data_IF_985112278269
#
_entry.id   IF_985112278269
#
_cell.length_a   1.000
_cell.length_b   1.000
_cell.length_c   1.000
_cell.angle_alpha   90.00
_cell.angle_beta   90.00
_cell.angle_gamma   90.00
#
_symmetry.space_group_name_H-M   'P 1'
#
loop_
_entity.id
_entity.type
_entity.pdbx_description
1 polymer ?
#
# COMPACT_ATOMS: atom_id res chain seq x y z
N UNK A 1 8.54 -14.27 -3.03
CA UNK A 1 8.49 -13.65 -3.75
C UNK A 1 8.45 -14.56 -5.12
N UNK A 2 9.87 -14.97 -5.45
CA UNK A 2 10.25 -16.15 -6.37
C UNK A 2 9.46 -16.91 -6.25
N UNK A 3 8.75 -17.69 -5.66
CA UNK A 3 7.78 -18.78 -5.83
C UNK A 3 6.34 -18.59 -6.11
N UNK A 4 6.33 -17.48 -6.20
CA UNK A 4 4.64 -16.40 -6.14
C UNK A 4 5.02 -16.31 -7.95
N UNK A 5 6.02 -15.44 -8.27
CA UNK A 5 6.26 -15.33 -9.69
C UNK A 5 6.76 -16.39 -10.55
N UNK A 6 7.03 -17.59 -9.94
CA UNK A 6 6.81 -18.76 -10.79
C UNK A 6 5.35 -19.41 -10.95
N UNK A 7 4.76 -19.51 -9.61
CA UNK A 7 3.78 -20.24 -9.68
C UNK A 7 2.43 -18.99 -10.70
N UNK A 8 2.52 -17.24 -10.60
CA UNK A 8 2.16 -17.01 -11.66
C UNK A 8 2.13 -17.48 -13.12
N UNK A 9 3.21 -17.56 -13.27
CA UNK A 9 3.84 -18.03 -14.89
C UNK A 9 3.53 -19.60 -15.16
N UNK A 10 3.46 -20.33 -14.31
CA UNK A 10 2.81 -21.92 -14.44
C UNK A 10 1.23 -21.82 -14.19
N UNK A 11 1.28 -21.12 -13.37
CA UNK A 11 -0.34 -21.45 -12.96
C UNK A 11 -1.82 -20.50 -13.55
N UNK A 12 -0.85 -19.27 -13.88
CA UNK A 12 -1.40 -18.39 -14.93
C UNK A 12 -2.39 -17.15 -13.91
N UNK A 13 -2.78 -16.08 -14.96
CA UNK A 13 -3.05 -14.50 -14.52
C UNK A 13 -3.99 -14.41 -13.14
N UNK A 14 -5.19 -15.21 -13.53
CA UNK A 14 -6.58 -16.09 -13.26
C UNK A 14 -6.28 -16.34 -11.97
N UNK A 15 -5.48 -17.41 -11.44
CA UNK A 15 -4.98 -18.08 -10.70
C UNK A 15 -4.84 -16.87 -10.13
N UNK A 16 -3.40 -16.11 -9.73
CA UNK A 16 -2.63 -15.20 -9.13
C UNK A 16 -3.60 -14.52 -8.51
N UNK A 17 -4.31 -14.01 -9.22
CA UNK A 17 -5.39 -12.67 -9.09
C UNK A 17 -6.08 -13.11 -7.95
N UNK A 18 -6.50 -14.57 -8.23
CA UNK A 18 -7.78 -15.20 -7.42
C UNK A 18 -7.12 -15.54 -5.94
N UNK A 19 -5.74 -15.55 -5.90
CA UNK A 19 -5.10 -16.40 -4.71
C UNK A 19 -4.64 -14.90 -4.06
N UNK A 20 -4.05 -14.11 -4.40
CA UNK A 20 -3.92 -12.51 -4.13
C UNK A 20 -4.53 -11.80 -3.44
N UNK A 21 -5.79 -11.62 -4.12
CA UNK A 21 -6.94 -11.00 -3.26
C UNK A 21 -7.83 -11.83 -2.23
N UNK A 22 -7.47 -12.83 -2.16
CA UNK A 22 -7.82 -13.68 -0.68
C UNK A 22 -6.90 -13.71 0.15
N UNK A 23 -5.84 -12.65 -0.07
CA UNK A 23 -5.29 -12.57 1.28
C UNK A 23 -5.94 -11.83 2.12
N UNK A 24 -5.61 -12.26 3.64
CA UNK A 24 -5.97 -12.06 4.56
C UNK A 24 -5.33 -10.07 5.01
N UNK A 25 -4.79 -8.84 4.09
CA UNK A 25 -4.24 -7.98 4.08
C UNK A 25 -5.42 -7.46 3.47
N UNK A 26 -6.43 -8.29 2.49
CA UNK A 26 -7.60 -7.39 1.96
C UNK A 26 -8.91 -7.53 2.35
N UNK A 27 -9.16 -8.18 3.73
CA UNK A 27 -10.00 -8.73 4.43
C UNK A 27 -11.29 -7.17 4.58
N UNK A 28 -10.75 -6.42 4.71
CA UNK A 28 -11.47 -5.17 4.93
C UNK A 28 -12.11 -4.70 3.81
N UNK A 29 -11.71 -5.37 2.53
CA UNK A 29 -12.02 -4.53 1.12
C UNK A 29 -13.75 -5.25 1.06
N UNK A 30 -13.99 -6.47 1.67
CA UNK A 30 -15.51 -6.89 1.66
C UNK A 30 -16.27 -5.48 1.84
N UNK A 31 -16.16 -4.51 2.41
CA UNK A 31 -17.03 -3.26 3.07
C UNK A 31 -17.33 -2.52 1.55
N UNK A 32 -16.18 -2.57 0.33
CA UNK A 32 -16.91 -1.74 -0.58
C UNK A 32 -17.83 -2.05 -1.31
N UNK A 33 -17.92 -3.59 -1.12
CA UNK A 33 -18.92 -4.13 -1.65
C UNK A 33 -18.54 -5.32 -3.18
N UNK A 34 -19.28 -6.08 -3.32
CA UNK A 34 -19.44 -6.48 -5.18
C UNK A 34 -18.59 -5.86 -5.76
N UNK A 35 -19.30 -5.06 -6.72
CA UNK A 35 -18.96 -4.89 -7.57
C UNK A 35 -17.97 -3.69 -7.41
N UNK A 36 -17.56 -3.32 -6.63
CA UNK A 36 -16.28 -3.18 -6.78
C UNK A 36 -15.00 -4.11 -6.38
N UNK A 37 -15.53 -4.72 -5.83
CA UNK A 37 -14.47 -6.18 -5.81
C UNK A 37 -14.16 -6.50 -7.25
N UNK A 38 -15.48 -6.99 -7.97
CA UNK A 38 -15.37 -7.19 -9.63
C UNK A 38 -14.70 -6.25 -10.25
N UNK A 39 -14.87 -5.16 -10.15
CA UNK A 39 -14.14 -4.15 -11.18
C UNK A 39 -12.53 -3.97 -10.94
N UNK A 40 -12.58 -4.22 -9.25
CA UNK A 40 -10.76 -4.09 -8.91
C UNK A 40 -10.30 -5.42 -9.70
N UNK A 41 -11.03 -6.86 -9.53
CA UNK A 41 -10.60 -8.41 -10.22
C UNK A 41 -10.60 -8.02 -11.68
N UNK A 42 -11.28 -7.24 -12.32
CA UNK A 42 -11.22 -7.04 -13.87
C UNK A 42 -9.77 -6.36 -14.40
N UNK A 43 -9.80 -4.91 -13.31
CA UNK A 43 -8.31 -4.43 -13.51
C UNK A 43 -7.10 -5.14 -13.52
N UNK A 44 -6.79 -6.20 -12.35
CA UNK A 44 -6.03 -6.82 -12.44
C UNK A 44 -5.50 -7.81 -13.44
N UNK A 45 -6.87 -7.90 -14.16
CA UNK A 45 -6.85 -9.18 -15.24
C UNK A 45 -6.01 -9.02 -16.46
N UNK A 46 -5.99 -7.61 -16.15
CA UNK A 46 -5.23 -6.56 -17.57
C UNK A 46 -3.88 -6.21 -17.46
N UNK A 47 -3.58 -6.88 -15.99
CA UNK A 47 -1.90 -6.63 -16.46
C UNK A 47 -1.34 -8.08 -17.34
N UNK A 48 0.05 -7.50 -17.31
CA UNK A 48 0.97 -8.55 -17.81
C UNK A 48 1.36 -9.70 -16.96
N UNK A 49 1.41 -10.54 -16.97
CA UNK A 49 1.72 -11.99 -16.22
C UNK A 49 3.28 -11.95 -15.97
N UNK A 50 4.29 -11.95 -16.92
CA UNK A 50 5.46 -11.30 -17.09
C UNK A 50 6.43 -10.20 -16.40
N UNK A 51 5.37 -8.72 -16.47
CA UNK A 51 5.91 -7.72 -16.02
C UNK A 51 5.80 -8.00 -14.16
N UNK A 52 4.70 -8.87 -13.91
CA UNK A 52 3.93 -8.85 -12.35
C UNK A 52 4.71 -9.64 -11.59
N UNK A 53 5.76 -10.85 -12.84
CA UNK A 53 6.66 -11.95 -12.35
C UNK A 53 7.72 -10.86 -11.80
N UNK A 54 8.07 -10.02 -12.69
CA UNK A 54 8.96 -9.28 -12.52
C UNK A 54 9.78 -7.93 -11.45
N UNK A 55 8.06 -7.86 -11.38
CA UNK A 55 7.74 -6.62 -10.03
C UNK A 55 8.01 -7.58 -8.74
N UNK A 56 7.45 -8.70 -8.71
CA UNK A 56 7.73 -9.92 -7.65
C UNK A 56 8.77 -9.91 -7.39
N UNK A 57 9.72 -10.25 -8.08
CA UNK A 57 11.14 -10.93 -8.52
C UNK A 57 12.29 -9.62 -7.73
N UNK A 58 11.81 -8.33 -8.59
CA UNK A 58 12.44 -6.75 -8.38
C UNK A 58 12.35 -5.78 -7.13
N UNK A 59 11.18 -6.52 -6.96
CA UNK A 59 10.05 -5.31 -5.74
C UNK A 59 9.80 -6.26 -4.40
N UNK A 60 9.83 -7.22 -5.16
CA UNK A 60 9.00 -7.51 -3.51
C UNK A 60 10.17 -7.93 -2.18
N UNK A 61 9.25 -7.79 -0.87
CA UNK A 61 9.97 -7.44 -0.06
C UNK A 61 10.81 -8.62 0.75
N UNK A 62 10.94 -9.47 -0.02
CA UNK A 62 11.99 -10.64 0.13
C UNK A 62 13.55 -10.09 -0.30
N UNK A 63 13.10 -9.69 -1.66
CA UNK A 63 14.41 -9.22 -2.41
C UNK A 63 14.90 -7.58 -2.00
N UNK A 64 13.62 -6.90 -1.83
CA UNK A 64 14.56 -5.21 -1.64
C UNK A 64 15.19 -5.18 -0.41
N UNK A 65 16.14 -4.11 -0.69
CA UNK A 65 17.12 -4.18 0.49
C UNK A 65 16.63 -3.00 1.46
N UNK A 66 16.85 -3.57 2.72
CA UNK A 66 16.74 -2.30 3.79
C UNK A 66 16.58 -1.39 3.46
N UNK A 67 16.19 -0.13 3.42
CA UNK A 67 15.65 1.14 3.43
C UNK A 67 16.12 2.10 4.87
N UNK A 68 15.72 0.84 5.91
CA UNK A 68 15.49 1.42 7.05
C UNK A 68 16.45 2.36 7.56
N UNK A 69 18.08 2.29 7.60
CA UNK A 69 18.83 2.76 7.86
C UNK A 69 19.29 4.32 7.22
N UNK A 70 18.21 4.32 5.88
CA UNK A 70 18.07 5.84 4.96
C UNK A 70 16.57 6.70 5.61
N UNK A 71 15.98 6.15 6.67
CA UNK A 71 14.81 6.95 6.98
C UNK A 71 15.37 8.43 7.25
N UNK A 72 16.65 8.44 8.42
CA UNK A 72 17.47 9.84 9.42
C UNK A 72 17.59 10.59 7.94
N UNK A 73 17.92 10.44 6.61
CA UNK A 73 17.91 11.47 5.34
C UNK A 73 16.76 12.03 4.79
N UNK A 74 15.63 11.48 5.40
CA UNK A 74 14.18 12.04 4.77
C UNK A 74 14.08 13.74 5.07
N UNK A 75 14.67 14.32 5.04
CA UNK A 75 14.76 15.59 5.56
C UNK A 75 13.28 16.42 4.70
N UNK A 76 12.63 15.54 3.77
CA UNK A 76 11.50 16.39 3.13
C UNK A 76 10.15 16.09 3.80
N UNK A 77 9.38 17.13 4.30
CA UNK A 77 8.15 16.89 5.44
C UNK A 77 7.31 15.57 4.70
N UNK A 78 7.13 14.40 5.19
CA UNK A 78 6.43 13.35 5.05
C UNK A 78 5.21 12.66 5.67
N UNK A 79 4.44 12.40 5.39
CA UNK A 79 2.85 11.68 5.46
C UNK A 79 3.04 10.57 5.37
N UNK A 80 3.07 10.02 6.56
CA UNK A 80 2.40 8.37 6.51
C UNK A 80 1.06 8.01 6.74
N UNK A 81 0.73 7.16 6.09
CA UNK A 81 -0.87 7.19 6.19
C UNK A 81 -1.11 5.37 6.37
N UNK A 82 -1.86 5.00 7.19
CA UNK A 82 -2.30 3.70 7.40
C UNK A 82 -3.51 2.99 7.88
N UNK A 83 -4.13 2.57 7.39
CA UNK A 83 -5.79 2.30 8.02
C UNK A 83 -5.68 1.89 9.35
N UNK A 84 -6.73 1.85 10.16
CA UNK A 84 -7.21 2.09 11.49
C UNK A 84 -7.39 -0.06 11.51
N UNK A 85 -7.53 -0.71 10.78
CA UNK A 85 -7.68 -1.88 10.39
C UNK A 85 -6.47 -3.08 10.19
N UNK A 86 -5.82 -2.01 9.57
CA UNK A 86 -4.21 -2.52 9.55
C UNK A 86 -3.28 -2.57 10.61
N UNK A 87 -3.11 -3.57 10.89
CA UNK A 87 -2.18 -3.77 12.93
C UNK A 87 -0.49 -3.44 12.31
N UNK A 88 -0.66 -4.53 10.98
CA UNK A 88 0.99 -4.93 10.74
C UNK A 88 1.70 -3.37 10.02
N UNK A 89 0.95 -2.78 8.99
CA UNK A 89 1.44 -1.58 9.00
C UNK A 89 1.40 -0.48 9.68
N UNK A 90 0.01 -0.30 10.56
CA UNK A 90 0.43 0.90 11.64
C UNK A 90 1.35 1.06 12.75
N UNK A 91 2.20 -0.38 12.85
CA UNK A 91 2.98 -0.66 13.70
C UNK A 91 4.19 -0.31 12.53
N UNK A 92 4.12 -0.53 11.70
CA UNK A 92 5.63 -0.16 10.73
C UNK A 92 5.53 1.33 10.20
N UNK A 93 4.61 1.73 9.87
CA UNK A 93 4.55 3.59 9.81
C UNK A 93 4.89 3.98 11.14
N UNK A 94 4.31 3.77 12.56
CA UNK A 94 4.51 4.97 13.92
C UNK A 94 6.16 4.56 13.34
N UNK A 95 6.91 3.41 13.61
CA UNK A 95 8.74 2.89 13.46
C UNK A 95 9.20 4.22 12.29
N UNK A 96 8.70 3.90 11.05
CA UNK A 96 9.03 4.84 10.08
C UNK A 96 9.06 5.90 10.62
N UNK A 97 8.18 6.80 11.04
CA UNK A 97 7.59 8.36 11.75
C UNK A 97 9.25 8.40 12.75
N UNK A 98 9.26 7.34 13.93
CA UNK A 98 9.99 7.52 14.71
C UNK A 98 11.46 7.71 13.65
N UNK A 99 12.02 7.34 12.55
CA UNK A 99 12.87 7.61 11.83
C UNK A 99 13.34 8.75 10.91
N UNK A 100 12.34 8.82 10.63
CA UNK A 100 11.91 10.38 9.92
C UNK A 100 11.91 11.63 10.70
N UNK A 101 12.70 12.21 10.57
CA UNK A 101 12.71 13.65 10.89
C UNK A 101 11.68 14.58 11.06
N UNK A 102 11.25 15.09 10.08
CA UNK A 102 9.88 15.69 9.75
C UNK A 102 8.97 14.37 9.24
N UNK A 103 8.44 13.58 9.80
CA UNK A 103 6.89 13.13 9.55
C UNK A 103 5.67 13.35 10.43
N UNK A 104 4.99 13.22 9.69
CA UNK A 104 3.51 13.22 9.94
C UNK A 104 3.08 11.77 10.25
N UNK A 105 2.21 10.88 11.22
CA UNK A 105 1.20 9.69 11.17
C UNK A 105 0.23 9.93 11.40
N UNK A 106 -0.90 9.78 10.08
CA UNK A 106 -2.22 9.97 10.13
C UNK A 106 -2.69 8.17 10.16
N UNK A 107 -4.07 8.04 10.97
CA UNK A 107 -4.62 6.56 10.91
C UNK A 107 -5.62 6.66 10.08
N UNK A 108 -5.92 6.29 9.27
CA UNK A 108 -7.33 6.73 8.13
C UNK A 108 -8.58 5.48 8.99
N UNK A 109 -9.90 6.04 10.08
CA UNK A 109 -10.82 5.27 10.40
C UNK A 109 -11.23 4.33 8.94
N UNK A 110 -11.81 3.41 9.30
CA UNK A 110 -12.75 2.17 8.93
C UNK A 110 -12.05 2.07 7.63
N UNK A 111 -10.81 1.80 7.34
CA UNK A 111 -10.01 0.73 6.49
C UNK A 111 -8.64 0.24 6.85
N UNK A 112 -8.59 -0.71 6.11
CA UNK A 112 -7.27 -2.20 6.31
C UNK A 112 -6.23 -1.05 5.15
N UNK A 113 -5.66 -2.07 4.61
CA UNK A 113 -4.97 -2.75 3.78
C UNK A 113 -4.50 -0.96 2.44
N UNK A 114 -5.37 -1.04 2.43
CA UNK A 114 -5.55 0.16 0.48
C UNK A 114 -6.94 1.38 1.22
N UNK A 115 -5.99 1.86 2.15
CA UNK A 115 -7.12 3.05 3.15
C UNK A 115 -7.07 4.33 1.61
N UNK A 116 -6.81 4.71 0.82
CA UNK A 116 -7.50 5.37 -0.17
C UNK A 116 -8.55 4.91 -1.13
N UNK A 117 -9.00 3.39 -0.80
CA UNK A 117 -10.16 2.66 -1.79
C UNK A 117 -11.00 2.63 -0.74
N UNK A 118 -10.83 2.68 0.42
CA UNK A 118 -11.71 2.09 1.73
C UNK A 118 -11.99 3.44 2.41
N UNK A 119 -11.51 4.46 2.53
CA UNK A 119 -11.99 5.82 3.13
C UNK A 119 -11.54 7.17 2.00
N UNK A 120 -11.71 6.80 0.94
CA UNK A 120 -10.64 8.04 0.15
C UNK A 120 -11.03 9.54 0.24
N UNK A 121 -12.55 10.04 0.98
CA UNK A 121 -12.63 11.22 1.85
C UNK A 121 -11.60 11.69 2.58
N UNK A 122 -11.47 10.94 4.00
CA UNK A 122 -10.61 10.87 4.88
C UNK A 122 -8.95 11.13 3.97
N UNK A 123 -8.64 10.44 3.53
CA UNK A 123 -7.54 10.59 2.40
C UNK A 123 -7.08 11.42 1.46
N UNK A 124 -7.87 11.83 0.71
CA UNK A 124 -8.11 12.94 0.32
C UNK A 124 -7.74 14.49 0.95
N UNK A 125 -8.59 14.24 2.28
CA UNK A 125 -8.73 15.37 2.99
C UNK A 125 -7.61 15.66 3.73
N UNK A 126 -7.15 14.31 4.46
CA UNK A 126 -5.58 14.61 4.74
C UNK A 126 -4.48 15.04 4.51
N UNK A 127 -4.12 14.51 2.88
CA UNK A 127 -3.50 14.78 2.00
C UNK A 127 -3.21 16.41 1.71
N UNK A 128 -4.59 16.76 1.70
CA UNK A 128 -5.12 18.43 1.21
C UNK A 128 -4.39 19.16 2.18
N UNK A 129 -4.99 18.73 3.31
CA UNK A 129 -4.14 19.91 4.64
C UNK A 129 -2.61 19.61 5.14
N UNK A 130 -2.32 18.29 4.25
CA UNK A 130 -0.73 17.97 4.76
C UNK A 130 0.26 18.94 3.10
N UNK A 131 -0.45 18.98 2.07
CA UNK A 131 -0.06 19.23 1.14
C UNK A 131 -0.01 20.89 1.77
N UNK A 132 -1.18 21.92 1.88
CA UNK A 132 -1.73 23.28 2.13
C UNK A 132 -0.32 23.45 3.24
N UNK A 133 -0.12 22.17 4.42
CA UNK A 133 0.95 22.29 5.34
C UNK A 133 2.54 22.58 4.79
N UNK A 134 2.48 22.48 4.23
CA UNK A 134 4.14 22.30 3.25
C UNK A 134 4.19 23.50 2.78
N UNK A 135 2.93 23.52 1.64
CA UNK A 135 3.09 25.04 1.00
C UNK A 135 3.09 26.13 2.11
N UNK A 136 2.41 26.48 2.51
CA UNK A 136 2.71 27.18 3.82
C UNK A 136 3.74 27.32 4.39
N UNK A 137 4.90 26.23 4.47
CA UNK A 137 6.05 26.40 5.03
C UNK A 137 7.20 26.84 4.15
N UNK A 138 6.71 27.01 2.99
CA UNK A 138 7.67 27.71 1.80
C UNK A 138 8.28 28.91 1.67
N UNK A 139 8.11 29.69 2.31
CA UNK A 139 7.99 30.89 2.60
C UNK A 139 8.92 31.40 3.63
#
# INVERSE_FOLDING_TARGET
DDELANDLLEKGLEWFVDHWMSSPLFSSQERLGRDALIAARAERLGNDPVGLAGSLRGAGTGAQSSLWHLLPSLNTPTLLLAGAEDPKFRALALRMGAGIPRSTMEVVPEAGHAAHLENPEHVVATVREFLDHVDGQAV
#
